data_IF_501332894821
#
_entry.id   IF_501332894821
#
_cell.length_a   1.000
_cell.length_b   1.000
_cell.length_c   1.000
_cell.angle_alpha   90.00
_cell.angle_beta   90.00
_cell.angle_gamma   90.00
#
_symmetry.space_group_name_H-M   'P 1'
#
loop_
_entity.id
_entity.type
_entity.pdbx_description
1 polymer ?
#
# COMPACT_ATOMS: atom_id res chain seq x y z
N UNK A 1 5.74 20.88 -8.99
CA UNK A 1 5.59 19.23 -8.21
C UNK A 1 5.57 19.05 -6.60
N UNK A 2 4.52 18.59 -6.37
CA UNK A 2 4.26 18.04 -4.90
C UNK A 2 3.58 17.47 -4.63
N UNK A 3 5.05 16.51 -3.21
CA UNK A 3 4.87 15.38 -2.27
C UNK A 3 3.45 14.87 -2.20
N UNK A 4 2.04 15.88 -2.01
CA UNK A 4 1.11 15.49 -1.79
C UNK A 4 -0.13 15.15 -3.11
N UNK A 5 0.34 15.66 -4.41
CA UNK A 5 -0.34 15.21 -5.31
C UNK A 5 0.70 14.13 -6.11
N UNK A 6 1.59 14.06 -5.90
CA UNK A 6 2.58 12.56 -6.18
C UNK A 6 1.99 11.37 -5.65
N UNK A 7 1.63 11.71 -4.30
CA UNK A 7 1.27 10.89 -3.12
C UNK A 7 0.20 9.61 -3.76
N UNK A 8 -0.97 11.28 -3.93
CA UNK A 8 -2.34 10.85 -4.18
C UNK A 8 -1.98 9.82 -5.61
N UNK A 9 -1.20 10.26 -6.88
CA UNK A 9 -1.46 9.62 -8.27
C UNK A 9 -0.95 8.24 -7.75
N UNK A 10 0.37 8.13 -7.06
CA UNK A 10 0.47 6.59 -6.70
C UNK A 10 -0.54 5.53 -5.86
N UNK A 11 -1.42 6.54 -4.96
CA UNK A 11 -2.28 5.68 -4.27
C UNK A 11 -3.04 5.30 -5.44
N UNK A 12 -4.03 6.39 -5.75
CA UNK A 12 -4.76 5.87 -7.00
C UNK A 12 -4.53 5.05 -8.13
N UNK A 13 -3.26 4.69 -8.46
CA UNK A 13 -2.89 4.08 -9.54
C UNK A 13 -3.05 2.70 -9.27
N UNK A 14 -3.79 1.76 -10.45
CA UNK A 14 -4.46 0.41 -10.37
C UNK A 14 -3.08 -0.29 -10.60
N UNK A 15 -1.92 -0.22 -11.31
CA UNK A 15 -0.69 -1.04 -11.46
C UNK A 15 -0.19 -1.33 -10.58
N UNK A 16 0.24 -2.61 -10.36
CA UNK A 16 1.23 -2.74 -9.03
C UNK A 16 2.61 -2.07 -9.12
N UNK A 17 3.24 -2.53 -10.23
CA UNK A 17 4.58 -2.35 -10.78
C UNK A 17 4.48 -0.58 -11.18
N UNK A 18 3.68 -0.15 -11.46
CA UNK A 18 3.83 1.70 -11.86
C UNK A 18 3.64 2.29 -10.50
N UNK A 19 2.55 1.63 -9.54
CA UNK A 19 2.68 1.88 -7.78
C UNK A 19 3.65 2.10 -7.87
N UNK A 20 4.58 1.27 -7.33
CA UNK A 20 5.80 0.91 -6.60
C UNK A 20 7.04 2.10 -7.29
N UNK A 21 6.80 2.15 -8.60
CA UNK A 21 7.66 3.04 -9.58
C UNK A 21 7.37 4.42 -9.14
N UNK A 22 6.24 4.87 -8.76
CA UNK A 22 5.51 6.72 -8.28
C UNK A 22 5.65 6.36 -6.78
N UNK A 23 5.92 5.13 -5.86
CA UNK A 23 6.05 5.52 -4.23
C UNK A 23 7.79 6.22 -4.13
N UNK A 24 8.27 5.16 -5.15
CA UNK A 24 9.97 4.83 -5.07
C UNK A 24 10.49 6.62 -5.29
N UNK A 25 9.79 7.16 -6.55
CA UNK A 25 10.06 8.60 -6.91
C UNK A 25 10.37 9.48 -5.85
N UNK A 26 9.05 9.29 -4.79
CA UNK A 26 8.81 10.19 -3.82
C UNK A 26 9.87 10.44 -2.78
N UNK A 27 11.19 9.72 -2.91
CA UNK A 27 12.38 9.90 -2.26
C UNK A 27 13.22 11.01 -2.53
N UNK A 28 12.41 11.56 -4.00
CA UNK A 28 13.83 12.87 -3.99
C UNK A 28 12.92 14.09 -3.21
N UNK A 29 11.82 14.11 -2.33
CA UNK A 29 11.54 14.87 -1.50
C UNK A 29 12.37 14.52 -0.08
N UNK A 30 13.33 13.74 -0.08
CA UNK A 30 13.86 13.87 1.04
C UNK A 30 15.07 15.01 0.93
N UNK A 31 15.56 15.66 -0.03
CA UNK A 31 16.35 16.68 -0.49
C UNK A 31 15.56 17.91 -1.57
N UNK A 32 14.44 18.01 -1.47
CA UNK A 32 13.97 18.86 -2.02
C UNK A 32 12.38 19.37 -1.28
N UNK A 33 12.23 20.82 -1.29
CA UNK A 33 11.27 21.21 -0.81
C UNK A 33 9.53 20.38 -1.16
N UNK A 34 8.73 20.07 -0.66
CA UNK A 34 7.42 19.26 -0.46
C UNK A 34 6.40 20.02 -1.11
N UNK A 35 6.64 21.15 -1.80
CA UNK A 35 5.45 21.86 -3.08
C UNK A 35 3.99 22.17 -2.26
N UNK A 36 3.47 22.47 -2.79
CA UNK A 36 2.43 23.23 -2.56
C UNK A 36 0.99 21.71 -1.97
N UNK A 37 0.39 22.53 -1.06
CA UNK A 37 -0.91 21.61 -0.82
C UNK A 37 -1.82 21.57 -1.64
N UNK A 38 -2.76 20.55 -1.82
CA UNK A 38 -4.07 20.22 -2.18
C UNK A 38 -5.39 19.81 -1.77
N UNK A 39 -6.37 19.92 -2.49
CA UNK A 39 -7.59 19.31 -1.83
C UNK A 39 -7.25 17.91 -1.59
N UNK A 40 -7.69 17.45 -0.44
CA UNK A 40 -8.22 16.31 -0.08
C UNK A 40 -9.15 15.80 -0.33
N UNK A 41 -9.11 14.66 -1.39
CA UNK A 41 -10.32 13.69 -1.80
C UNK A 41 -10.91 12.85 -0.78
N UNK A 42 -11.53 12.04 -0.65
CA UNK A 42 -11.94 10.98 0.29
C UNK A 42 -11.61 9.56 -0.78
N UNK A 43 -10.46 9.03 -0.55
CA UNK A 43 -10.57 7.85 -1.08
C UNK A 43 -11.04 6.58 -0.45
N UNK A 44 -11.79 5.96 -0.90
CA UNK A 44 -12.78 4.58 -0.46
C UNK A 44 -12.10 3.17 -0.85
N UNK A 45 -11.38 3.56 -1.48
CA UNK A 45 -10.81 2.14 -2.00
C UNK A 45 -9.11 2.67 -2.79
N UNK A 46 -8.38 2.24 -2.60
CA UNK A 46 -6.92 2.93 -3.60
C UNK A 46 -6.77 2.16 -4.46
N UNK A 47 -6.40 2.41 -5.45
CA UNK A 47 -5.80 1.79 -6.91
C UNK A 47 -5.02 0.65 -6.52
N UNK A 48 -5.90 -0.44 -7.32
CA UNK A 48 -5.34 -1.94 -6.65
C UNK A 48 -5.67 -2.43 -8.51
N UNK A 49 -4.44 -3.35 -8.53
CA UNK A 49 -5.04 -4.72 -9.98
C UNK A 49 -6.26 -5.06 -9.33
N UNK A 50 -7.36 -5.78 -10.83
CA UNK A 50 -8.24 -6.77 -10.50
C UNK A 50 -7.80 -7.88 -9.61
N UNK A 51 -7.02 -7.99 -10.00
CA UNK A 51 -6.58 -9.25 -8.88
C UNK A 51 -5.65 -9.31 -7.61
N UNK A 52 -5.87 -9.76 -6.84
CA UNK A 52 -6.30 -10.39 -6.23
C UNK A 52 -7.77 -9.55 -5.98
N UNK A 53 -8.92 -11.09 -6.04
CA UNK A 53 -10.53 -10.59 -5.54
C UNK A 53 -10.85 -10.71 -3.74
N UNK A 54 -10.90 -9.68 -3.55
CA UNK A 54 -11.34 -9.68 -2.00
C UNK A 54 -12.30 -9.84 -1.56
N UNK A 55 -12.45 -10.26 -0.65
CA UNK A 55 -13.26 -11.23 0.49
C UNK A 55 -13.32 -10.65 1.35
N UNK A 56 -14.39 -11.24 2.53
CA UNK A 56 -14.31 -11.59 3.69
C UNK A 56 -13.51 -11.67 4.40
N UNK A 57 -13.57 -11.63 6.00
CA UNK A 57 -11.99 -12.32 6.49
C UNK A 57 -12.18 -13.96 6.66
N UNK A 58 -13.70 -14.45 7.22
CA UNK A 58 -14.14 -15.60 6.82
C UNK A 58 -13.84 -16.56 5.82
N UNK A 59 -13.97 -15.96 4.20
CA UNK A 59 -13.87 -16.66 3.58
C UNK A 59 -12.25 -15.91 2.26
N UNK A 60 -11.37 -15.75 3.72
CA UNK A 60 -9.76 -15.71 2.76
C UNK A 60 -9.40 -17.38 2.98
N UNK A 61 -8.50 -17.33 2.33
CA UNK A 61 -7.71 -18.44 1.93
C UNK A 61 -7.50 -19.23 3.23
N UNK A 62 -7.14 -20.29 3.42
CA UNK A 62 -6.59 -21.19 5.11
C UNK A 62 -5.50 -21.49 4.60
N UNK A 63 -4.58 -21.19 5.22
CA UNK A 63 -3.05 -21.29 5.74
C UNK A 63 -2.30 -22.34 6.44
N UNK A 64 -2.90 -23.08 6.57
CA UNK A 64 -2.31 -24.99 6.82
C UNK A 64 -1.05 -24.52 6.73
N UNK A 65 -0.47 -25.72 7.35
CA UNK A 65 1.03 -26.22 6.79
C UNK A 65 1.39 -27.31 5.89
N UNK A 66 0.75 -27.29 4.69
CA UNK A 66 0.61 -27.84 3.10
C UNK A 66 1.58 -26.96 2.59
N UNK A 67 2.22 -27.31 1.39
CA UNK A 67 2.98 -26.62 0.75
C UNK A 67 2.40 -25.15 0.13
N UNK A 68 1.11 -25.87 -0.12
CA UNK A 68 0.28 -24.83 -0.39
C UNK A 68 -0.19 -23.85 0.38
N UNK A 69 -0.80 -23.98 1.88
CA UNK A 69 -1.05 -23.41 2.76
C UNK A 69 0.43 -22.72 2.81
N UNK A 70 1.60 -22.52 2.99
CA UNK A 70 2.76 -22.17 3.07
C UNK A 70 2.46 -20.97 1.96
N UNK A 71 2.56 -21.23 0.12
CA UNK A 71 2.28 -20.14 -0.56
C UNK A 71 1.37 -19.35 -0.36
N UNK A 72 0.04 -19.56 0.06
CA UNK A 72 -1.07 -18.96 0.71
C UNK A 72 -0.65 -17.81 2.09
N UNK A 73 -0.33 -18.02 2.27
CA UNK A 73 0.00 -17.58 3.20
C UNK A 73 1.28 -16.61 2.84
N UNK A 74 2.36 -16.82 2.23
CA UNK A 74 3.43 -15.74 1.24
C UNK A 74 2.66 -14.88 0.71
N UNK A 75 1.33 -15.08 -0.09
CA UNK A 75 0.92 -14.45 -1.31
C UNK A 75 -0.27 -13.54 -0.14
N UNK A 76 -0.51 -13.72 1.22
CA UNK A 76 -1.04 -13.32 2.25
C UNK A 76 -0.29 -12.14 2.63
N UNK A 77 0.63 -12.18 3.62
CA UNK A 77 1.98 -11.44 3.47
C UNK A 77 2.19 -10.25 2.48
N UNK A 78 2.40 -10.68 1.05
CA UNK A 78 2.60 -10.01 0.09
C UNK A 78 1.43 -8.58 0.08
N UNK A 79 -0.06 -9.23 0.19
CA UNK A 79 -0.99 -8.54 -0.07
C UNK A 79 -0.92 -7.25 1.01
N UNK A 80 -0.37 -8.22 2.29
CA UNK A 80 -0.31 -7.05 3.60
C UNK A 80 0.45 -5.80 3.23
N UNK A 81 1.67 -6.08 2.83
CA UNK A 81 2.53 -5.10 2.09
C UNK A 81 2.06 -4.25 0.63
N UNK A 82 1.12 -4.71 -0.04
CA UNK A 82 0.72 -3.48 -0.40
C UNK A 82 -0.26 -3.28 -0.01
N UNK A 83 -0.97 -3.28 0.63
CA UNK A 83 -1.76 -2.17 1.78
C UNK A 83 -1.13 -1.50 2.61
N UNK A 84 -0.23 -1.94 2.84
CA UNK A 84 0.94 -1.04 3.75
C UNK A 84 1.47 -0.19 3.12
N UNK A 85 1.58 -0.01 1.64
CA UNK A 85 2.06 1.22 0.30
C UNK A 85 1.18 1.96 0.68
N UNK A 86 -0.44 1.71 0.50
CA UNK A 86 -1.31 2.18 -0.05
C UNK A 86 -1.46 3.20 1.44
N UNK A 87 -1.46 2.34 2.78
CA UNK A 87 -1.35 3.05 4.39
C UNK A 87 -0.71 4.18 4.15
N UNK A 88 0.68 3.95 3.80
CA UNK A 88 2.10 4.94 4.17
C UNK A 88 1.61 6.30 2.66
N UNK A 89 1.13 6.06 1.84
CA UNK A 89 0.74 6.94 0.68
C UNK A 89 -0.59 7.95 1.28
N UNK A 90 -1.56 7.21 1.80
CA UNK A 90 -2.90 7.50 2.25
C UNK A 90 -2.42 8.85 3.55
N UNK A 91 -1.72 8.24 3.88
CA UNK A 91 -0.91 9.11 5.46
C UNK A 91 -0.29 10.33 5.34
N UNK A 92 0.45 10.29 3.76
CA UNK A 92 1.47 11.53 3.67
C UNK A 92 0.19 12.51 2.89
N UNK A 93 -0.80 12.03 2.00
CA UNK A 93 -1.79 12.96 1.12
C UNK A 93 -2.62 13.09 2.48
N UNK A 94 -3.09 12.56 2.86
CA UNK A 94 -4.50 12.83 3.99
C UNK A 94 -4.13 14.10 5.00
N UNK A 95 -3.02 14.15 5.42
CA UNK A 95 -2.87 14.69 6.84
C UNK A 95 -1.34 15.50 6.78
N UNK A 96 -1.87 16.79 5.71
CA UNK A 96 -0.85 17.59 4.91
C UNK A 96 -0.68 18.83 5.83
N UNK A 97 -0.45 19.27 7.14
CA UNK A 97 0.14 20.51 7.64
C UNK A 97 0.42 19.46 8.85
N UNK A 98 1.36 18.61 8.44
CA UNK A 98 2.46 18.35 10.04
C UNK A 98 3.97 18.34 9.56
N UNK A 99 4.65 18.41 10.83
CA UNK A 99 5.83 18.79 10.63
C UNK A 99 6.88 18.14 9.38
N UNK A 100 7.79 18.25 8.71
CA UNK A 100 8.22 17.67 8.02
C UNK A 100 9.20 16.09 8.08
N UNK A 101 9.28 16.32 9.65
CA UNK A 101 9.81 14.75 9.81
C UNK A 101 9.17 13.50 9.71
N UNK A 102 7.58 14.15 9.76
CA UNK A 102 6.12 13.21 9.39
C UNK A 102 6.68 12.70 7.80
N UNK A 103 6.58 13.57 7.19
CA UNK A 103 6.87 13.20 5.58
C UNK A 103 7.99 12.45 5.49
N UNK A 104 9.17 12.65 5.90
CA UNK A 104 10.68 11.93 5.76
C UNK A 104 10.38 10.84 6.03
N UNK A 105 9.34 10.32 7.35
CA UNK A 105 9.42 9.00 7.80
C UNK A 105 8.32 7.86 6.72
N UNK A 106 7.11 8.72 6.99
CA UNK A 106 6.08 7.71 6.05
C UNK A 106 6.84 7.38 4.08
N UNK A 107 8.00 8.59 3.81
CA UNK A 107 8.11 8.48 2.17
C UNK A 107 9.15 6.79 2.61
N UNK A 108 10.01 7.11 3.97
CA UNK A 108 10.18 5.71 3.91
C UNK A 108 9.97 4.47 4.50
N UNK A 109 8.86 4.25 5.12
CA UNK A 109 7.67 3.45 5.65
C UNK A 109 7.40 3.30 4.11
N UNK A 110 6.80 3.89 3.33
CA UNK A 110 6.40 3.58 1.63
C UNK A 110 7.16 2.89 1.08
N UNK A 111 8.50 3.27 1.08
CA UNK A 111 9.51 2.87 0.37
C UNK A 111 9.66 1.84 0.62
N UNK A 112 10.09 1.10 1.62
CA UNK A 112 10.24 -0.08 2.40
C UNK A 112 9.81 -1.41 2.49
N UNK A 113 7.70 -0.43 2.11
CA UNK A 113 7.24 -1.69 1.19
C UNK A 113 6.78 -1.70 0.81
N UNK A 114 7.59 -1.34 -0.02
CA UNK A 114 7.50 -1.39 -1.63
C UNK A 114 8.33 -2.30 -1.92
N UNK A 115 9.78 -2.47 -1.53
CA UNK A 115 10.40 -3.37 -1.38
C UNK A 115 10.12 -4.76 -1.15
N UNK A 116 9.32 -4.94 0.30
CA UNK A 116 9.05 -5.75 0.87
C UNK A 116 7.84 -7.10 -0.01
N UNK A 117 7.25 -5.68 -0.39
CA UNK A 117 5.99 -6.47 -1.61
C UNK A 117 6.85 -7.11 -2.86
N UNK A 118 7.38 -6.08 -3.77
CA UNK A 118 8.26 -6.42 -4.32
C UNK A 118 9.25 -8.04 -4.13
N UNK A 119 9.65 -8.07 -3.03
CA UNK A 119 10.47 -9.78 -2.70
C UNK A 119 9.63 -10.77 -2.42
N UNK A 120 8.61 -10.70 -1.89
CA UNK A 120 7.79 -11.13 -2.20
C UNK A 120 6.70 -11.28 -3.32
N UNK A 121 6.48 -10.73 -4.14
CA UNK A 121 6.07 -11.00 -5.13
C UNK A 121 6.85 -12.23 -5.99
N UNK A 122 8.09 -11.24 -6.59
CA UNK A 122 9.14 -12.05 -6.77
C UNK A 122 9.33 -13.48 -6.61
N UNK A 123 9.49 -13.52 -4.78
CA UNK A 123 9.18 -14.56 -4.58
C UNK A 123 7.91 -16.13 -4.65
N UNK A 124 6.85 -15.18 -4.94
CA UNK A 124 6.04 -16.31 -5.76
C UNK A 124 5.94 -16.75 -7.12
N UNK A 125 6.55 -15.73 -7.47
CA UNK A 125 7.23 -15.97 -9.18
C UNK A 125 7.79 -17.21 -8.95
N UNK A 126 8.89 -16.99 -8.50
CA UNK A 126 9.95 -18.32 -8.48
C UNK A 126 9.54 -19.67 -7.78
N UNK A 127 8.07 -19.78 -7.25
CA UNK A 127 7.14 -20.77 -6.96
C UNK A 127 6.20 -21.62 -7.89
N UNK A 128 6.12 -20.63 -9.28
CA UNK A 128 5.14 -20.86 -9.93
C UNK A 128 3.81 -20.28 -9.95
N UNK A 129 3.51 -19.21 -9.03
CA UNK A 129 2.22 -18.10 -8.79
C UNK A 129 2.79 -16.74 -8.91
N UNK A 130 1.46 -16.17 -8.44
CA UNK A 130 1.64 -15.03 -9.15
C UNK A 130 0.47 -13.89 -7.96
N UNK A 131 1.25 -12.86 -7.78
CA UNK A 131 0.51 -12.07 -6.80
C UNK A 131 -1.35 -11.82 -7.49
N UNK A 132 -2.53 -11.93 -6.76
CA UNK A 132 -3.72 -12.18 -7.41
C UNK A 132 -4.33 -13.33 -7.33
N UNK A 133 -3.26 -14.67 -7.22
CA UNK A 133 -3.83 -16.33 -7.78
C UNK A 133 -4.92 -16.50 -6.41
N UNK A 134 -4.76 -15.73 -5.14
CA UNK A 134 -5.36 -16.47 -4.45
C UNK A 134 -6.00 -14.92 -4.10
N UNK A 135 -7.23 -15.29 -3.12
CA UNK A 135 -8.61 -14.17 -2.58
C UNK A 135 -7.82 -13.59 -1.42
N UNK A 136 -8.26 -12.38 -1.34
CA UNK A 136 -7.76 -11.59 0.17
C UNK A 136 -8.60 -10.63 0.42
N UNK A 137 -8.60 -10.49 1.89
CA UNK A 137 -9.26 -9.40 2.35
C UNK A 137 -8.82 -8.02 2.68
N UNK A 138 -9.82 -7.01 2.84
CA UNK A 138 -9.36 -5.65 2.84
C UNK A 138 -9.53 -5.17 3.94
N UNK A 139 -9.27 -5.41 5.17
CA UNK A 139 -9.27 -5.23 6.38
C UNK A 139 -8.78 -3.93 6.99
N UNK A 140 -7.46 -3.87 6.39
CA UNK A 140 -6.33 -2.69 6.82
C UNK A 140 -6.81 -1.60 6.11
N UNK A 141 -6.73 -1.21 4.66
CA UNK A 141 -7.81 -0.50 4.29
C UNK A 141 -9.33 -0.03 4.93
N UNK A 142 -9.96 -0.80 5.61
CA UNK A 142 -11.21 -0.31 5.59
C UNK A 142 -10.96 0.20 7.13
N UNK A 143 -10.22 -0.32 7.99
CA UNK A 143 -9.62 0.62 9.37
C UNK A 143 -9.05 2.15 8.79
N UNK A 144 -8.76 1.94 7.75
CA UNK A 144 -7.83 3.38 7.54
C UNK A 144 -9.30 4.56 6.97
N UNK A 145 -10.32 4.04 6.28
CA UNK A 145 -11.77 4.13 5.64
C UNK A 145 -12.22 4.84 6.84
N UNK A 146 -12.54 3.89 8.11
CA UNK A 146 -13.06 4.07 9.47
C UNK A 146 -12.78 5.10 10.45
N UNK A 147 -11.25 5.53 10.65
CA UNK A 147 -10.50 5.97 11.06
C UNK A 147 -9.68 7.82 10.31
N UNK A 148 -11.10 7.88 9.26
CA UNK A 148 -10.44 9.34 8.41
C UNK A 148 -10.06 10.37 8.66
N UNK A 149 -11.17 10.44 10.21
CA UNK A 149 -11.27 11.96 10.47
C UNK A 149 -9.68 12.60 11.44
N UNK A 150 -9.11 11.03 11.82
CA UNK A 150 -7.83 11.39 12.94
C UNK A 150 -7.21 10.40 13.24
N UNK A 151 -5.37 10.85 13.03
CA UNK A 151 -4.78 9.77 13.45
C UNK A 151 -4.46 9.35 14.46
N UNK A 152 -5.18 9.56 15.43
CA UNK A 152 -4.98 9.17 17.16
C UNK A 152 -6.04 7.80 16.87
N UNK A 153 -6.80 7.84 15.88
CA UNK A 153 -8.14 6.43 15.73
C UNK A 153 -7.05 5.38 14.99
N UNK A 154 -6.43 5.30 14.56
CA UNK A 154 -5.07 4.31 13.62
C UNK A 154 -4.19 3.81 14.23
#
# INVERSE_FOLDING_TARGET
MSLFKESYSALICNDADEKIYLTNQLLKFQKQDLGSLCEVKKVLSPGRPIKPKLVSFDRAPKRDKSDLGMIKNIHAICHIEFNAINLALDAIYRFQEMPLQYYLDWIKVATEESYHFSLLKEYLEELGYHYGDFDAHNGLWQMSVDTDLSLIHI
#
